data_IF_376231026505
#
_entry.id   IF_376231026505
#
_cell.length_a   1.000
_cell.length_b   1.000
_cell.length_c   1.000
_cell.angle_alpha   90.00
_cell.angle_beta   90.00
_cell.angle_gamma   90.00
#
_symmetry.space_group_name_H-M   'P 1'
#
loop_
_entity.id
_entity.type
_entity.pdbx_description
1 polymer ?
#
# COMPACT_ATOMS: atom_id res chain seq x y z
N UNK A 1 -13.03 -3.71 -8.97
CA UNK A 1 -13.49 -3.35 -7.32
C UNK A 1 -12.81 -2.75 -7.15
N UNK A 2 -11.94 -1.73 -6.18
CA UNK A 2 -11.31 -0.96 -5.84
C UNK A 2 -10.64 -0.74 -4.54
N UNK A 3 -9.64 -0.81 -4.04
CA UNK A 3 -9.24 -1.08 -3.12
C UNK A 3 -7.94 0.59 -2.53
N UNK A 4 -7.95 0.75 -1.55
CA UNK A 4 -7.52 2.58 -0.47
C UNK A 4 -6.65 1.86 0.42
N UNK A 5 -5.39 2.62 0.52
CA UNK A 5 -4.57 2.51 1.97
C UNK A 5 -4.04 4.07 2.14
N UNK A 6 -4.55 4.55 3.40
CA UNK A 6 -3.84 6.20 3.38
C UNK A 6 -3.29 5.61 4.93
N UNK A 7 -1.98 6.20 5.23
CA UNK A 7 -1.67 6.30 6.51
C UNK A 7 -0.51 7.47 6.71
N UNK A 8 -0.68 8.22 7.86
CA UNK A 8 0.51 9.12 7.83
C UNK A 8 1.12 8.12 9.77
N UNK A 9 2.55 8.73 9.48
CA UNK A 9 3.26 8.15 10.65
C UNK A 9 4.68 8.38 10.83
N UNK A 10 5.86 8.01 11.60
CA UNK A 10 6.97 7.75 11.70
C UNK A 10 7.51 6.51 11.23
N UNK A 11 8.33 6.19 10.26
CA UNK A 11 8.97 5.68 9.28
C UNK A 11 9.00 4.02 10.09
N UNK A 12 10.40 4.02 11.18
CA UNK A 12 10.07 2.89 12.08
C UNK A 12 8.73 2.39 12.38
N UNK A 13 8.04 3.19 12.95
CA UNK A 13 6.46 2.58 13.40
C UNK A 13 5.42 1.92 12.18
N UNK A 14 5.74 3.11 11.31
CA UNK A 14 5.00 2.25 10.03
C UNK A 14 5.62 0.78 9.17
N UNK A 15 7.54 0.77 8.95
CA UNK A 15 7.58 -0.11 8.68
C UNK A 15 6.58 -1.54 9.52
N UNK A 16 7.25 -1.53 10.90
CA UNK A 16 6.22 -2.76 11.51
C UNK A 16 5.30 -3.17 11.30
N UNK A 17 4.18 -2.42 10.55
CA UNK A 17 2.65 -2.75 10.60
C UNK A 17 2.17 -2.17 9.35
N UNK A 18 3.08 -1.45 8.16
CA UNK A 18 2.36 -1.14 6.93
C UNK A 18 1.86 -2.91 5.70
N UNK A 19 2.88 -3.78 6.02
CA UNK A 19 2.60 -5.24 5.34
C UNK A 19 1.24 -5.72 5.59
N UNK A 20 1.20 -5.58 6.92
CA UNK A 20 0.08 -6.41 7.76
C UNK A 20 -1.16 -5.60 7.31
N UNK A 21 -1.20 -4.17 7.64
CA UNK A 21 -2.50 -3.04 7.10
C UNK A 21 -2.48 -3.40 5.35
N UNK A 22 -2.30 -3.74 4.64
CA UNK A 22 -1.84 -3.63 3.59
C UNK A 22 -3.07 -4.46 3.07
N UNK A 23 -2.25 -5.96 3.41
CA UNK A 23 -3.21 -7.40 3.52
C UNK A 23 -4.68 -7.11 3.86
N UNK A 24 -4.58 -6.82 5.60
CA UNK A 24 -6.02 -6.55 5.18
C UNK A 24 -6.82 -5.13 4.76
N UNK A 25 -6.50 -4.38 4.38
CA UNK A 25 -7.85 -4.01 3.23
C UNK A 25 -8.69 -4.57 2.32
N UNK A 26 -9.68 -4.66 2.42
CA UNK A 26 -10.13 -4.98 1.39
C UNK A 26 -10.68 -4.79 0.34
N UNK A 27 -11.71 -4.61 -0.75
CA UNK A 27 -12.01 -4.45 -2.22
C UNK A 27 -11.15 -5.27 -3.45
N UNK A 28 -10.39 -6.29 -2.71
CA UNK A 28 -10.15 -7.78 -3.25
C UNK A 28 -10.77 -9.03 -3.40
N UNK A 29 -11.31 -9.69 -4.27
CA UNK A 29 -11.53 -11.26 -4.29
C UNK A 29 -10.55 -12.25 -3.39
N UNK A 30 -10.98 -12.85 -2.46
CA UNK A 30 -9.90 -13.67 -1.86
C UNK A 30 -9.53 -14.84 -3.07
N UNK A 31 -7.96 -15.15 -2.74
CA UNK A 31 -7.41 -15.83 -3.77
C UNK A 31 -7.46 -15.30 -5.24
N UNK A 32 -7.51 -14.02 -5.22
CA UNK A 32 -7.49 -13.60 -6.79
C UNK A 32 -5.83 -13.31 -7.23
N UNK A 33 -5.97 -12.57 -8.08
CA UNK A 33 -4.37 -11.98 -9.03
C UNK A 33 -4.55 -10.51 -8.18
N UNK A 34 -5.71 -9.85 -8.00
CA UNK A 34 -5.89 -8.45 -7.42
C UNK A 34 -5.04 -8.69 -6.02
N UNK A 35 -5.79 -9.67 -5.12
CA UNK A 35 -5.20 -9.60 -3.69
C UNK A 35 -3.76 -9.60 -3.61
N UNK A 36 -3.14 -10.77 -4.58
CA UNK A 36 -1.96 -11.04 -4.61
C UNK A 36 -0.81 -9.75 -4.83
N UNK A 37 -1.50 -9.18 -5.76
CA UNK A 37 -0.87 -7.79 -6.34
C UNK A 37 -0.65 -6.59 -5.06
N UNK A 38 -2.21 -6.83 -4.77
CA UNK A 38 -2.13 -5.82 -3.41
C UNK A 38 -1.03 -6.32 -2.40
N UNK A 39 -0.69 -7.50 -1.93
CA UNK A 39 -0.65 -7.77 -1.14
C UNK A 39 1.55 -7.46 -1.37
N UNK A 40 1.88 -7.87 -2.27
CA UNK A 40 3.06 -7.26 -2.73
C UNK A 40 3.32 -6.00 -2.47
N UNK A 41 1.86 -5.54 -2.94
CA UNK A 41 2.33 -3.74 -2.65
C UNK A 41 3.05 -3.06 -1.45
N UNK A 42 2.26 -4.14 -0.59
CA UNK A 42 2.57 -4.16 0.85
C UNK A 42 4.09 -4.37 1.04
N UNK A 43 4.16 -5.07 0.72
CA UNK A 43 5.69 -6.21 1.00
C UNK A 43 6.92 -4.56 0.23
N UNK A 44 6.67 -4.25 -0.79
CA UNK A 44 7.13 -3.01 -1.87
C UNK A 44 7.55 -1.72 -0.58
N UNK A 45 6.06 -1.60 0.24
CA UNK A 45 5.88 -0.39 0.93
C UNK A 45 6.51 -0.73 2.02
N UNK A 46 6.70 -1.77 2.67
CA UNK A 46 7.21 -2.09 3.96
C UNK A 46 8.95 -1.61 3.52
N UNK A 47 9.38 -2.22 2.72
CA UNK A 47 11.09 -2.06 2.39
C UNK A 47 11.35 -0.49 2.37
N UNK A 48 10.50 -0.43 1.22
CA UNK A 48 10.60 1.76 0.94
C UNK A 48 10.52 2.63 2.41
N UNK A 49 9.85 2.05 3.50
CA UNK A 49 9.85 2.68 4.56
C UNK A 49 10.58 2.63 5.17
N UNK A 50 11.21 1.14 5.14
CA UNK A 50 12.41 0.47 6.32
C UNK A 50 14.23 1.52 5.55
N UNK A 51 13.63 1.69 4.23
CA UNK A 51 14.54 2.77 3.68
C UNK A 51 15.24 4.02 4.22
N UNK A 52 13.94 4.31 5.17
CA UNK A 52 13.98 5.81 5.54
C UNK A 52 14.70 6.21 6.96
N UNK A 53 15.16 7.10 7.52
CA UNK A 53 15.40 7.22 8.74
C UNK A 53 14.22 7.19 9.77
N UNK A 54 14.19 7.00 10.50
CA UNK A 54 12.97 5.83 11.60
C UNK A 54 12.03 7.09 12.14
N UNK A 55 12.69 8.16 12.07
CA UNK A 55 12.20 9.67 12.71
C UNK A 55 11.31 10.24 11.60
N UNK A 56 11.61 9.88 10.44
CA UNK A 56 11.26 10.35 9.33
C UNK A 56 9.88 10.57 8.85
N UNK A 57 8.47 11.29 8.81
CA UNK A 57 7.54 11.73 9.33
C UNK A 57 6.86 11.02 7.43
N UNK A 58 6.31 10.03 7.46
CA UNK A 58 5.95 9.60 5.92
C UNK A 58 4.39 9.73 5.88
N UNK A 59 3.97 10.17 4.88
CA UNK A 59 3.08 9.85 4.03
C UNK A 59 2.82 8.68 3.02
N UNK A 60 1.59 7.78 3.03
CA UNK A 60 1.16 6.39 2.42
C UNK A 60 0.39 6.51 1.63
N UNK A 61 0.08 6.79 0.10
CA UNK A 61 -1.20 6.60 -0.18
C UNK A 61 -0.87 5.77 -1.35
N UNK A 62 -1.86 4.71 -1.23
CA UNK A 62 -2.18 3.32 -2.58
C UNK A 62 -2.93 2.99 -2.52
N UNK A 63 -3.64 3.02 -4.08
CA UNK A 63 -4.78 2.35 -4.47
C UNK A 63 -4.79 2.00 -5.53
N UNK A 64 -5.91 0.24 -5.47
CA UNK A 64 -5.39 -0.01 -6.85
C UNK A 64 -7.05 -0.42 -7.30
N UNK A 65 -7.41 -0.90 -8.23
CA UNK A 65 -8.08 -1.31 -9.11
C UNK A 65 -8.59 -2.10 -10.17
N UNK A 66 -9.44 -3.07 -10.24
CA UNK A 66 -9.30 -3.47 -11.44
C UNK A 66 -10.45 -3.97 -12.18
N UNK A 67 -10.86 -3.95 -13.33
CA UNK A 67 -11.99 -4.16 -13.96
C UNK A 67 -11.99 -5.45 -14.75
N UNK A 68 -12.57 -6.64 -14.23
CA UNK A 68 -11.94 -8.31 -14.81
C UNK A 68 -13.16 -8.66 -16.09
N UNK A 69 -12.80 -9.20 -16.64
CA UNK A 69 -13.60 -10.18 -17.84
C UNK A 69 -14.30 -11.05 -16.45
N UNK A 70 -14.91 -11.94 -17.24
CA UNK A 70 -15.95 -13.16 -16.41
C UNK A 70 -15.11 -14.31 -16.44
N UNK A 71 -13.97 -14.70 -17.17
CA UNK A 71 -12.61 -15.70 -17.19
C UNK A 71 -11.67 -14.94 -15.94
N UNK A 72 -11.51 -14.24 -15.38
CA UNK A 72 -11.12 -13.87 -14.53
C UNK A 72 -9.71 -12.83 -14.76
N UNK A 73 -9.50 -12.91 -16.30
CA UNK A 73 -8.26 -11.83 -16.56
C UNK A 73 -8.99 -10.60 -16.41
N UNK A 74 -7.38 -9.27 -15.89
CA UNK A 74 -8.09 -7.86 -16.00
C UNK A 74 -7.90 -7.16 -17.43
N UNK A 75 -9.20 -6.41 -17.51
CA UNK A 75 -9.10 -5.77 -18.95
C UNK A 75 -8.43 -4.29 -18.80
N UNK A 76 -8.49 -3.48 -17.51
CA UNK A 76 -8.02 -2.82 -17.33
C UNK A 76 -7.86 -2.86 -15.44
N UNK A 77 -6.19 -2.31 -15.59
CA UNK A 77 -6.07 -1.89 -14.02
C UNK A 77 -5.77 -0.51 -13.90
N UNK A 78 -5.54 0.04 -12.89
CA UNK A 78 -4.86 1.07 -12.07
C UNK A 78 -4.23 0.78 -10.62
N UNK A 79 -3.34 1.14 -10.73
CA UNK A 79 -2.72 1.27 -9.72
C UNK A 79 -1.91 2.70 -9.23
N UNK A 80 -2.37 3.60 -7.97
CA UNK A 80 -1.61 4.76 -7.31
C UNK A 80 -0.95 4.34 -6.33
N UNK A 81 0.53 4.68 -6.20
CA UNK A 81 1.56 4.41 -4.74
C UNK A 81 2.00 5.77 -4.59
N UNK A 82 1.70 6.75 -3.13
CA UNK A 82 2.72 8.18 -3.66
C UNK A 82 2.91 7.05 -2.06
N UNK A 83 4.19 7.98 -1.79
CA UNK A 83 5.14 8.03 -0.78
C UNK A 83 5.94 9.51 -0.49
N UNK A 84 5.20 10.39 0.39
CA UNK A 84 6.08 11.40 0.79
C UNK A 84 6.62 11.74 2.33
N UNK A 85 7.71 12.37 2.38
CA UNK A 85 8.07 12.58 3.69
C UNK A 85 7.85 13.85 3.88
N UNK A 86 7.37 14.16 4.52
CA UNK A 86 6.88 15.60 5.32
C UNK A 86 7.70 16.42 6.00
N UNK A 87 8.74 16.53 6.27
CA UNK A 87 10.04 16.54 7.16
C UNK A 87 10.53 16.51 8.27
N UNK A 88 11.41 16.44 9.13
CA UNK A 88 11.73 16.36 10.68
C UNK A 88 10.12 17.50 11.19
N UNK A 89 9.72 16.50 12.24
CA UNK A 89 8.75 17.25 13.14
C UNK A 89 9.73 18.19 14.14
N UNK A 90 9.74 19.56 14.04
CA UNK A 90 10.44 20.46 14.73
C UNK A 90 9.37 20.01 16.15
N UNK A 91 10.27 19.69 17.44
CA UNK A 91 9.30 19.96 18.63
C UNK A 91 8.86 21.43 18.99
#
# INVERSE_FOLDING_TARGET
MSWSYNKLGRAGKLAEVVKQQVAGVGGCPKGSAEESAKNQVGEMLETLVMSLPAEKIVKIEASGSAWNQSDGSALSQNLKIELTTIGDLVE
#
